data_IF_650119524168
#
_entry.id   IF_650119524168
#
_cell.length_a   1.000
_cell.length_b   1.000
_cell.length_c   1.000
_cell.angle_alpha   90.00
_cell.angle_beta   90.00
_cell.angle_gamma   90.00
#
_symmetry.space_group_name_H-M   'P 1'
#
loop_
_entity.id
_entity.type
_entity.pdbx_description
1 polymer ?
#
# COMPACT_ATOMS: atom_id res chain seq x y z
N UNK A 1 63.18 -51.20 -37.57
CA UNK A 1 62.61 -50.55 -36.34
C UNK A 1 62.62 -48.97 -36.73
N UNK A 2 61.15 -48.76 -36.89
CA UNK A 2 61.29 -47.71 -36.97
C UNK A 2 60.47 -47.05 -35.58
N UNK A 3 61.37 -45.99 -35.23
CA UNK A 3 60.59 -44.71 -33.92
C UNK A 3 59.59 -44.13 -34.20
N UNK A 4 59.06 -44.32 -33.81
CA UNK A 4 57.51 -43.20 -33.51
C UNK A 4 57.60 -42.35 -32.13
N UNK A 5 57.74 -41.52 -32.78
CA UNK A 5 58.36 -40.12 -32.12
C UNK A 5 56.48 -39.35 -31.55
N UNK A 6 56.41 -39.70 -30.39
CA UNK A 6 55.05 -39.19 -29.85
C UNK A 6 55.26 -37.64 -29.70
N UNK A 7 54.46 -36.95 -30.28
CA UNK A 7 54.22 -35.08 -29.72
C UNK A 7 53.09 -35.28 -28.88
N UNK A 8 53.68 -34.33 -27.89
CA UNK A 8 52.96 -33.43 -26.84
C UNK A 8 51.94 -32.96 -27.53
N UNK A 9 50.33 -33.32 -27.59
CA UNK A 9 49.03 -32.28 -27.76
C UNK A 9 49.07 -31.10 -27.06
N UNK A 10 49.39 -29.54 -27.20
CA UNK A 10 48.41 -28.59 -26.44
C UNK A 10 47.25 -28.15 -25.68
N UNK A 11 48.05 -28.42 -24.53
CA UNK A 11 47.06 -27.99 -23.43
C UNK A 11 46.71 -26.84 -23.44
N UNK A 12 46.73 -25.71 -24.39
CA UNK A 12 47.19 -23.98 -24.69
C UNK A 12 45.15 -23.53 -24.76
N UNK A 13 44.45 -24.63 -25.92
CA UNK A 13 43.35 -23.84 -26.00
C UNK A 13 42.27 -23.90 -25.43
N UNK A 14 41.68 -24.87 -24.09
CA UNK A 14 41.10 -24.63 -23.33
C UNK A 14 40.75 -24.05 -22.33
N UNK A 15 42.16 -23.31 -21.84
CA UNK A 15 42.05 -22.13 -21.14
C UNK A 15 41.48 -20.99 -21.62
N UNK A 16 41.71 -20.66 -22.74
CA UNK A 16 41.31 -19.59 -23.87
C UNK A 16 39.63 -19.64 -23.52
N UNK A 17 39.05 -21.00 -24.14
CA UNK A 17 37.65 -20.70 -24.38
C UNK A 17 37.47 -20.93 -23.10
N UNK A 18 37.35 -21.22 -21.77
CA UNK A 18 36.82 -20.79 -20.93
C UNK A 18 37.24 -19.50 -20.31
N UNK A 19 38.24 -18.66 -20.64
CA UNK A 19 38.12 -17.55 -20.42
C UNK A 19 37.50 -16.05 -21.30
N UNK A 20 37.18 -16.96 -22.52
CA UNK A 20 36.20 -16.50 -23.56
C UNK A 20 34.87 -16.75 -22.98
N UNK A 21 34.59 -17.59 -22.74
CA UNK A 21 33.18 -17.85 -22.27
C UNK A 21 32.70 -17.33 -20.80
N UNK A 22 33.57 -17.06 -19.82
CA UNK A 22 33.43 -16.48 -18.74
C UNK A 22 32.94 -14.88 -19.26
N UNK A 23 33.65 -14.16 -20.06
CA UNK A 23 33.80 -13.04 -20.48
C UNK A 23 32.80 -12.31 -21.13
N UNK A 24 31.87 -13.73 -21.69
CA UNK A 24 30.70 -13.36 -22.73
C UNK A 24 29.76 -13.38 -21.82
N UNK A 25 29.86 -14.22 -20.35
CA UNK A 25 28.94 -14.36 -19.49
C UNK A 25 28.78 -13.39 -18.83
N UNK A 26 30.15 -13.04 -17.97
CA UNK A 26 29.90 -11.61 -17.17
C UNK A 26 29.11 -10.12 -18.18
N UNK A 27 29.80 -10.01 -19.66
CA UNK A 27 28.99 -8.99 -20.68
C UNK A 27 27.91 -9.03 -20.13
N UNK A 28 26.89 -10.62 -20.55
CA UNK A 28 25.85 -10.97 -20.42
C UNK A 28 24.81 -10.51 -19.33
N UNK A 29 25.92 -10.35 -18.07
CA UNK A 29 24.79 -10.25 -17.09
C UNK A 29 25.15 -8.65 -16.82
N UNK A 30 26.51 -8.29 -17.26
CA UNK A 30 26.24 -6.62 -16.85
C UNK A 30 25.54 -5.89 -18.02
N UNK A 31 25.20 -6.38 -18.98
CA UNK A 31 24.15 -5.85 -20.25
C UNK A 31 22.68 -6.40 -19.71
N UNK A 32 21.91 -7.21 -19.26
CA UNK A 32 20.90 -7.52 -18.27
C UNK A 32 20.72 -6.81 -16.74
N UNK A 33 21.77 -6.49 -16.00
CA UNK A 33 21.64 -5.76 -15.27
C UNK A 33 21.56 -4.41 -15.57
N UNK A 34 22.26 -3.59 -16.58
CA UNK A 34 21.95 -2.62 -16.68
C UNK A 34 20.56 -2.34 -17.86
N UNK A 35 20.21 -3.42 -18.24
CA UNK A 35 18.91 -3.42 -19.07
C UNK A 35 18.04 -3.49 -18.03
N UNK A 36 17.99 -4.02 -17.13
CA UNK A 36 16.81 -3.98 -15.64
C UNK A 36 16.79 -2.80 -15.52
N UNK A 37 18.11 -2.32 -15.13
CA UNK A 37 18.04 -0.61 -13.98
C UNK A 37 17.38 0.59 -14.87
N UNK A 38 17.57 0.18 -16.52
CA UNK A 38 17.04 1.17 -17.47
C UNK A 38 15.47 0.81 -17.90
N UNK A 39 15.25 -0.14 -17.68
CA UNK A 39 13.76 -0.54 -17.31
C UNK A 39 13.04 0.13 -16.60
N UNK A 40 14.07 -0.75 -15.35
CA UNK A 40 13.20 0.32 -14.04
C UNK A 40 13.23 1.89 -14.01
N UNK A 41 14.43 2.51 -14.24
CA UNK A 41 14.04 3.64 -14.56
C UNK A 41 13.22 4.51 -15.53
N UNK A 42 12.93 3.52 -16.66
CA UNK A 42 11.90 4.45 -17.42
C UNK A 42 10.57 4.29 -16.87
N UNK A 43 10.15 3.06 -16.32
CA UNK A 43 9.00 2.77 -15.52
C UNK A 43 8.94 3.93 -14.23
N UNK A 44 9.68 4.17 -13.67
CA UNK A 44 10.05 5.44 -12.90
C UNK A 44 9.40 7.12 -13.09
N UNK A 45 9.68 6.85 -14.11
CA UNK A 45 9.79 8.51 -14.67
C UNK A 45 7.75 8.59 -15.38
N UNK A 46 7.39 7.35 -15.51
CA UNK A 46 5.75 6.94 -16.14
C UNK A 46 4.56 7.31 -14.81
N UNK A 47 5.27 7.42 -13.51
CA UNK A 47 4.28 7.26 -12.26
C UNK A 47 3.85 8.92 -12.27
N UNK A 48 2.68 8.88 -11.84
CA UNK A 48 1.73 9.80 -11.55
C UNK A 48 2.21 11.05 -10.47
N UNK A 49 2.46 12.29 -10.56
CA UNK A 49 2.98 13.01 -9.31
C UNK A 49 1.65 13.87 -9.18
N UNK A 50 1.73 14.22 -7.74
CA UNK A 50 0.72 15.16 -7.18
C UNK A 50 1.45 16.52 -6.81
N UNK A 51 1.67 17.53 -7.54
CA UNK A 51 2.49 18.59 -7.01
C UNK A 51 1.66 19.36 -6.10
N UNK A 52 0.07 19.67 -5.83
CA UNK A 52 -0.65 20.32 -5.32
C UNK A 52 -0.21 19.74 -4.04
N UNK A 53 -0.44 18.30 -3.36
CA UNK A 53 0.28 17.56 -2.19
C UNK A 53 1.16 18.10 -1.54
N UNK A 54 2.37 18.20 -2.67
CA UNK A 54 3.51 18.59 -2.30
C UNK A 54 3.76 19.69 -1.67
N UNK A 55 3.28 21.19 -1.94
CA UNK A 55 3.55 22.03 -1.04
C UNK A 55 2.71 21.96 0.42
N UNK A 56 1.90 21.07 0.51
CA UNK A 56 1.42 21.20 1.86
C UNK A 56 2.04 20.22 2.98
N UNK A 57 3.90 19.64 2.26
CA UNK A 57 4.39 18.54 3.30
C UNK A 57 5.14 19.26 3.83
N UNK A 58 5.49 17.82 5.12
CA UNK A 58 6.80 19.01 6.04
C UNK A 58 8.07 18.52 5.47
N UNK A 59 9.09 19.71 6.04
CA UNK A 59 10.08 19.33 5.83
C UNK A 59 11.05 17.57 6.39
N UNK A 60 11.80 17.45 5.50
CA UNK A 60 12.14 16.04 5.90
C UNK A 60 12.82 15.84 7.84
N UNK A 61 12.46 14.86 7.86
CA UNK A 61 13.21 14.61 9.81
C UNK A 61 14.37 13.81 9.50
N UNK A 62 15.05 13.96 10.54
CA UNK A 62 16.29 13.08 10.66
C UNK A 62 16.19 11.76 11.04
N UNK A 63 14.84 11.79 12.11
CA UNK A 63 14.83 10.20 12.63
C UNK A 63 13.73 9.32 12.21
N UNK A 64 12.62 9.64 10.96
CA UNK A 64 11.83 8.73 10.57
C UNK A 64 11.10 9.80 9.58
N UNK A 65 10.36 8.98 9.10
CA UNK A 65 9.34 9.67 7.70
C UNK A 65 7.77 8.93 7.85
N UNK A 66 7.28 9.96 7.61
CA UNK A 66 5.15 9.54 7.74
C UNK A 66 5.10 10.04 6.31
N UNK A 67 4.22 9.03 5.92
CA UNK A 67 3.70 9.09 4.80
C UNK A 67 2.30 8.76 4.70
N UNK A 68 1.19 9.53 3.96
CA UNK A 68 -0.07 9.90 4.06
C UNK A 68 -0.55 8.88 3.15
N UNK A 69 -1.19 7.97 2.79
CA UNK A 69 -1.64 7.17 2.09
C UNK A 69 -3.34 6.96 2.06
N UNK A 70 -3.42 7.40 0.79
CA UNK A 70 -5.02 7.92 0.73
C UNK A 70 -5.49 6.80 -0.33
N UNK A 71 -6.68 6.04 0.26
CA UNK A 71 -7.26 5.18 -0.95
C UNK A 71 -8.40 5.96 -1.39
N UNK A 72 -8.60 6.31 -2.59
CA UNK A 72 -9.70 7.34 -3.70
C UNK A 72 -10.65 6.49 -4.24
N UNK A 73 -11.83 7.18 -3.64
CA UNK A 73 -13.23 6.30 -4.38
C UNK A 73 -12.96 6.45 -6.55
N UNK A 74 -11.92 7.00 -6.82
CA UNK A 74 -11.98 7.51 -8.11
C UNK A 74 -11.91 6.58 -8.71
N UNK A 75 -12.95 6.47 -9.97
CA UNK A 75 -13.73 5.37 -11.16
C UNK A 75 -12.70 5.66 -12.14
N UNK A 76 -11.45 6.75 -12.03
CA UNK A 76 -11.24 6.92 -13.67
C UNK A 76 -10.92 5.66 -13.99
N UNK A 77 -11.04 5.46 -15.63
CA UNK A 77 -10.50 4.19 -15.45
C UNK A 77 -10.75 3.05 -16.11
N UNK A 78 -12.14 2.86 -15.01
CA UNK A 78 -12.79 1.60 -15.05
C UNK A 78 -13.50 1.31 -16.27
N UNK A 79 -12.90 -0.05 -16.12
CA UNK A 79 -13.72 -0.73 -17.41
C UNK A 79 -15.20 -1.76 -17.38
N UNK A 80 -15.87 -1.18 -18.66
CA UNK A 80 -17.31 -1.91 -18.09
C UNK A 80 -17.52 -3.44 -18.09
N UNK A 81 -16.34 -4.06 -18.90
CA UNK A 81 -15.90 -5.09 -18.89
C UNK A 81 -16.11 -5.98 -17.65
N UNK A 82 -15.35 -5.42 -16.50
CA UNK A 82 -14.67 -5.52 -15.13
C UNK A 82 -16.23 -6.72 -14.32
N UNK A 83 -15.58 -7.34 -14.05
CA UNK A 83 -16.73 -8.32 -12.95
C UNK A 83 -17.41 -7.86 -11.75
N UNK A 84 -16.64 -6.55 -11.01
CA UNK A 84 -16.88 -5.49 -10.19
C UNK A 84 -17.70 -4.30 -10.58
N UNK A 85 -18.20 -4.29 -12.35
CA UNK A 85 -18.21 -2.90 -12.18
C UNK A 85 -19.25 -2.05 -11.90
N UNK A 86 -20.27 -3.24 -11.98
CA UNK A 86 -21.53 -2.81 -11.31
C UNK A 86 -21.56 -2.87 -9.66
N UNK A 87 -20.83 -3.04 -8.66
CA UNK A 87 -20.21 -2.67 -7.22
C UNK A 87 -19.45 -1.31 -7.67
N UNK A 88 -18.82 -1.13 -8.13
CA UNK A 88 -17.92 -0.20 -8.27
C UNK A 88 -18.57 0.81 -8.92
N UNK A 89 -19.11 0.52 -9.97
CA UNK A 89 -20.35 1.87 -10.49
C UNK A 89 -19.31 2.54 -11.88
N UNK A 90 -19.93 4.01 -12.77
CA UNK A 90 -19.64 4.52 -13.33
C UNK A 90 -18.78 5.68 -12.81
N UNK A 91 -17.91 6.33 -13.47
CA UNK A 91 -17.28 7.41 -13.32
C UNK A 91 -18.07 8.69 -12.83
N UNK A 92 -19.27 8.52 -13.59
CA UNK A 92 -20.20 9.55 -13.37
C UNK A 92 -21.26 9.85 -11.99
N UNK A 93 -21.56 8.46 -11.65
CA UNK A 93 -22.59 8.05 -10.58
C UNK A 93 -22.50 8.51 -9.57
N UNK A 94 -21.48 9.36 -9.32
CA UNK A 94 -21.31 9.91 -7.46
C UNK A 94 -20.58 11.55 -7.82
N UNK A 95 -21.46 12.35 -6.95
CA UNK A 95 -21.07 13.93 -6.92
C UNK A 95 -19.58 14.25 -5.96
N UNK A 96 -18.48 14.24 -6.77
CA UNK A 96 -17.39 14.13 -5.82
C UNK A 96 -16.42 13.06 -5.89
N UNK A 97 -15.14 12.94 -5.94
CA UNK A 97 -14.16 12.10 -5.25
C UNK A 97 -14.23 12.01 -3.87
N UNK A 98 -14.20 10.83 -3.14
CA UNK A 98 -14.09 10.81 -1.91
C UNK A 98 -12.58 10.21 -1.27
N UNK A 99 -11.54 10.75 0.01
CA UNK A 99 -11.03 9.61 0.51
C UNK A 99 -11.76 8.30 1.25
N UNK A 100 -11.80 7.50 1.08
CA UNK A 100 -12.01 6.21 1.67
C UNK A 100 -11.19 5.40 2.93
N UNK A 101 -10.27 5.45 2.72
CA UNK A 101 -9.16 4.89 3.40
C UNK A 101 -8.03 6.62 3.59
N UNK A 102 -7.96 6.43 5.16
CA UNK A 102 -6.82 7.29 5.59
C UNK A 102 -5.83 6.59 6.51
N UNK A 103 -4.49 6.61 5.61
CA UNK A 103 -3.87 5.64 7.19
C UNK A 103 -1.95 6.55 6.79
N UNK A 104 -1.74 6.46 8.17
CA UNK A 104 -0.44 7.49 7.98
C UNK A 104 0.75 6.12 8.52
N UNK A 105 1.85 5.81 7.26
CA UNK A 105 2.79 5.01 7.92
C UNK A 105 3.94 5.44 8.19
N UNK A 106 4.69 5.11 9.57
CA UNK A 106 5.36 6.23 9.93
C UNK A 106 6.68 4.91 10.38
N UNK A 107 7.98 5.57 9.67
CA UNK A 107 9.12 4.65 9.02
C UNK A 107 10.41 5.44 10.13
N UNK A 108 10.40 4.35 11.10
CA UNK A 108 12.09 4.80 11.84
C UNK A 108 13.06 4.81 11.18
N UNK A 109 13.61 5.40 10.98
CA UNK A 109 15.03 5.24 9.94
C UNK A 109 16.15 4.56 10.60
N UNK A 110 16.50 4.80 12.27
CA UNK A 110 17.37 3.87 12.88
C UNK A 110 17.54 2.20 13.07
N UNK A 111 15.66 1.73 13.01
CA UNK A 111 15.83 0.21 12.99
C UNK A 111 14.84 0.27 11.78
N UNK A 112 14.47 1.05 10.67
CA UNK A 112 13.83 -0.04 9.58
C UNK A 112 12.07 0.03 9.91
N UNK A 113 11.94 0.17 11.45
CA UNK A 113 10.83 -0.29 11.94
C UNK A 113 9.88 0.35 11.46
N UNK A 114 8.33 -0.21 10.86
CA UNK A 114 6.99 0.18 10.35
C UNK A 114 6.03 0.11 10.77
N UNK A 115 5.20 1.35 11.26
CA UNK A 115 3.91 1.19 12.15
C UNK A 115 2.88 1.93 10.95
N UNK A 116 1.85 1.17 11.41
CA UNK A 116 0.54 2.02 10.03
C UNK A 116 -0.77 2.22 11.25
N UNK A 117 -1.19 3.90 11.09
CA UNK A 117 -2.19 4.49 11.91
C UNK A 117 -3.55 4.76 11.09
N UNK A 118 -4.74 3.85 11.23
CA UNK A 118 -5.60 4.08 10.64
C UNK A 118 -6.38 5.39 11.05
N UNK A 119 -6.53 6.59 9.95
CA UNK A 119 -7.55 7.31 10.63
C UNK A 119 -8.98 7.27 10.26
N UNK A 120 -10.07 6.91 10.78
CA UNK A 120 -11.23 6.88 10.72
C UNK A 120 -11.69 8.40 9.45
N UNK A 121 -12.21 8.02 8.41
CA UNK A 121 -12.73 8.82 7.32
C UNK A 121 -14.02 9.79 7.95
N UNK A 122 -14.78 9.60 9.46
CA UNK A 122 -15.64 10.58 9.65
C UNK A 122 -15.44 11.23 11.05
N UNK A 123 -13.86 11.42 11.18
CA UNK A 123 -13.38 12.33 11.85
C UNK A 123 -13.54 13.27 11.87
N UNK A 124 -14.28 13.99 12.95
CA UNK A 124 -14.74 15.47 12.93
C UNK A 124 -13.99 16.63 13.08
N UNK A 125 -13.58 17.08 12.20
CA UNK A 125 -12.36 17.93 12.40
C UNK A 125 -12.17 19.34 11.44
N UNK A 126 -11.01 20.40 12.11
CA UNK A 126 -11.53 21.78 10.91
C UNK A 126 -10.42 21.14 9.99
N UNK A 127 -11.08 22.01 8.87
CA UNK A 127 -10.87 21.60 7.61
C UNK A 127 -9.20 22.39 6.68
N UNK A 128 -8.14 22.36 5.70
CA UNK A 128 -7.20 22.43 5.93
C UNK A 128 -6.59 23.80 6.93
N UNK A 129 -6.96 24.95 7.16
CA UNK A 129 -6.19 26.13 7.67
C UNK A 129 -7.92 26.73 8.35
N UNK A 130 -8.65 26.12 8.05
CA UNK A 130 -9.67 26.83 8.73
C UNK A 130 -9.93 26.91 9.48
N UNK A 131 -11.25 26.78 10.26
CA UNK A 131 -11.91 26.74 11.38
C UNK A 131 -12.95 26.00 11.30
N UNK A 132 -14.16 26.07 10.10
CA UNK A 132 -14.86 24.74 9.41
C UNK A 132 -14.57 23.62 9.64
N UNK A 133 -15.47 22.87 10.71
CA UNK A 133 -15.24 21.69 11.22
C UNK A 133 -15.92 20.81 10.65
N UNK A 134 -15.43 19.72 9.77
CA UNK A 134 -16.27 18.91 8.57
C UNK A 134 -15.57 16.96 8.95
N UNK A 135 -16.12 16.30 8.61
CA UNK A 135 -15.66 14.85 8.61
C UNK A 135 -14.08 15.16 7.67
N UNK A 136 -13.31 14.26 8.00
CA UNK A 136 -11.81 14.38 7.53
C UNK A 136 -11.96 14.28 5.94
N UNK A 137 -12.46 13.30 5.46
CA UNK A 137 -12.46 12.77 4.24
C UNK A 137 -13.48 13.85 3.33
N UNK A 138 -13.51 14.98 3.50
CA UNK A 138 -14.46 16.18 2.60
C UNK A 138 -12.94 16.88 2.28
N UNK A 139 -12.19 16.61 3.20
CA UNK A 139 -10.84 17.60 2.88
C UNK A 139 -10.27 17.37 1.83
N UNK A 140 -10.34 16.12 1.04
CA UNK A 140 -9.94 15.56 -0.46
C UNK A 140 -10.84 15.84 -1.50
N UNK A 141 -12.17 16.34 -1.31
CA UNK A 141 -12.85 16.99 -2.27
C UNK A 141 -12.49 18.71 -2.73
N UNK A 142 -11.77 18.95 -1.53
CA UNK A 142 -11.19 20.68 -1.33
C UNK A 142 -9.73 20.44 -2.11
N UNK A 143 -8.82 19.56 -2.18
CA UNK A 143 -7.98 19.66 -2.82
C UNK A 143 -6.73 18.63 -1.72
N UNK A 144 -5.90 17.87 -2.45
CA UNK A 144 -4.81 16.86 -2.14
C UNK A 144 -3.48 17.90 -1.18
N UNK A 145 -3.50 18.92 -0.84
CA UNK A 145 -3.08 19.89 -0.24
C UNK A 145 -3.81 20.16 0.98
N UNK A 146 -5.06 20.36 0.60
CA UNK A 146 -6.09 21.09 1.87
C UNK A 146 -6.17 19.16 2.79
N UNK A 147 -6.01 18.19 2.17
CA UNK A 147 -6.43 16.81 2.79
C UNK A 147 -4.80 16.87 3.59
N UNK A 148 -3.77 17.24 3.15
CA UNK A 148 -2.44 16.52 3.92
C UNK A 148 -2.86 17.77 4.72
N UNK A 149 -2.54 19.27 4.68
CA UNK A 149 -2.72 20.38 6.06
C UNK A 149 -4.00 19.79 7.07
N UNK A 150 -4.85 19.33 6.47
CA UNK A 150 -6.25 18.91 7.61
C UNK A 150 -5.33 17.77 8.59
N UNK A 151 -4.88 16.47 7.98
CA UNK A 151 -4.12 15.55 8.70
C UNK A 151 -3.30 16.22 9.95
N UNK A 152 -2.27 17.37 8.81
CA UNK A 152 -1.29 17.59 10.07
C UNK A 152 -1.84 18.02 11.33
N UNK A 153 -2.70 19.25 10.77
CA UNK A 153 -4.00 20.25 11.44
C UNK A 153 -4.29 19.46 12.70
N UNK A 154 -4.89 18.52 12.14
CA UNK A 154 -5.87 17.68 13.07
C UNK A 154 -5.09 16.91 13.76
N UNK A 155 -3.91 16.06 13.93
CA UNK A 155 -3.24 15.24 14.54
C UNK A 155 -2.16 15.43 15.25
N UNK A 156 -1.85 16.71 14.71
CA UNK A 156 -0.33 17.08 15.01
C UNK A 156 0.95 16.18 14.32
N UNK A 157 0.60 15.24 13.54
CA UNK A 157 1.63 14.46 12.97
C UNK A 157 1.85 15.01 11.52
N UNK A 158 3.19 15.03 11.32
CA UNK A 158 3.58 15.62 10.40
C UNK A 158 3.95 14.91 9.26
N UNK A 159 3.18 14.84 8.06
CA UNK A 159 3.57 14.60 6.83
C UNK A 159 4.77 14.39 5.83
N UNK A 160 5.48 13.88 5.50
CA UNK A 160 6.56 13.50 4.83
C UNK A 160 6.27 13.36 3.21
N UNK A 161 5.61 12.75 2.81
CA UNK A 161 5.30 11.69 1.70
C UNK A 161 3.89 11.42 1.66
N UNK A 162 3.22 11.87 0.24
CA UNK A 162 1.93 11.28 0.13
C UNK A 162 2.15 10.84 -0.99
N UNK A 163 0.76 9.49 -0.43
CA UNK A 163 0.70 8.39 -1.44
C UNK A 163 -0.77 8.40 -1.77
N UNK A 164 -1.23 7.98 -3.39
CA UNK A 164 -3.00 7.80 -3.70
C UNK A 164 -2.65 6.36 -4.40
N UNK A 165 -3.68 5.93 -3.86
CA UNK A 165 -4.49 4.70 -4.63
C UNK A 165 -5.76 4.57 -5.28
N UNK A 166 -5.93 4.52 -6.60
CA UNK A 166 -7.56 4.13 -6.84
C UNK A 166 -7.82 3.14 -6.82
N UNK A 167 -8.97 2.67 -6.75
CA UNK A 167 -9.77 1.06 -7.52
C UNK A 167 -8.67 0.42 -8.30
N UNK A 168 -8.35 0.78 -9.29
CA UNK A 168 -7.69 0.49 -10.78
C UNK A 168 -6.55 -0.04 -10.52
N UNK A 169 -5.71 1.37 -9.46
CA UNK A 169 -4.71 0.98 -8.56
C UNK A 169 -3.85 -0.42 -7.95
N UNK A 170 -5.69 -0.17 -6.93
CA UNK A 170 -5.64 -1.28 -5.72
C UNK A 170 -5.56 -2.42 -6.49
N UNK A 171 -6.35 -2.65 -7.94
CA UNK A 171 -6.30 -3.98 -8.16
C UNK A 171 -5.01 -4.32 -9.34
N UNK A 172 -4.80 -3.58 -9.87
CA UNK A 172 -3.32 -3.77 -10.37
C UNK A 172 -1.74 -4.44 -9.36
N UNK A 173 -2.37 -3.20 -8.32
CA UNK A 173 -1.13 -3.87 -7.13
C UNK A 173 -1.34 -5.37 -6.57
N UNK A 174 -2.54 -5.78 -6.70
CA UNK A 174 -3.01 -6.93 -6.09
C UNK A 174 -2.71 -8.26 -7.07
N UNK A 175 -2.66 -7.96 -8.42
CA UNK A 175 -2.66 -9.18 -9.62
C UNK A 175 -0.95 -8.95 -9.62
N UNK A 176 -0.19 -7.57 -9.39
CA UNK A 176 1.02 -7.56 -9.54
C UNK A 176 1.85 -8.54 -8.87
N UNK A 177 1.36 -8.36 -7.47
CA UNK A 177 1.75 -9.87 -6.16
C UNK A 177 1.43 -11.03 -6.23
N UNK A 178 0.65 -11.15 -7.27
CA UNK A 178 0.18 -12.70 -7.76
C UNK A 178 -1.03 -13.07 -6.63
N UNK A 179 -1.93 -12.32 -6.27
CA UNK A 179 -3.26 -11.70 -5.34
C UNK A 179 -2.46 -11.82 -3.98
N UNK A 180 -3.30 -11.92 -3.16
CA UNK A 180 -3.37 -11.52 -1.61
C UNK A 180 -4.02 -12.63 -0.36
N UNK A 181 -3.10 -13.93 -0.03
CA UNK A 181 -3.66 -14.52 0.87
C UNK A 181 -4.52 -13.60 2.07
N UNK A 182 -5.72 -14.43 2.40
CA UNK A 182 -6.63 -13.66 3.37
C UNK A 182 -7.44 -14.77 3.67
N UNK A 183 -7.08 -14.75 5.36
CA UNK A 183 -8.30 -16.09 5.78
C UNK A 183 -9.42 -15.94 6.74
N UNK A 184 -10.35 -16.43 6.75
CA UNK A 184 -11.64 -15.82 7.17
C UNK A 184 -12.19 -17.20 8.01
N UNK A 185 -12.55 -17.14 9.40
CA UNK A 185 -13.27 -18.47 10.41
C UNK A 185 -14.28 -19.31 9.76
N UNK A 186 -15.25 -18.15 9.05
CA UNK A 186 -16.68 -18.70 9.09
C UNK A 186 -16.45 -18.23 7.41
N UNK A 187 -17.42 -18.78 6.75
CA UNK A 187 -17.79 -18.14 4.86
C UNK A 187 -18.15 -16.73 5.21
N UNK A 188 -17.79 -16.18 4.87
CA UNK A 188 -18.18 -14.77 4.72
C UNK A 188 -18.67 -13.86 3.31
N UNK A 189 -19.15 -12.80 3.19
CA UNK A 189 -19.77 -12.40 2.19
C UNK A 189 -20.48 -10.89 2.69
N UNK A 190 -20.22 -9.70 1.57
CA UNK A 190 -20.73 -8.49 1.19
C UNK A 190 -21.75 -8.48 0.37
N UNK A 191 -23.03 -8.20 0.28
CA UNK A 191 -23.86 -8.34 -0.82
C UNK A 191 -23.72 -7.10 -1.97
N UNK A 192 -23.23 -5.63 -1.18
CA UNK A 192 -23.00 -4.63 -1.48
C UNK A 192 -21.66 -4.26 -2.36
N UNK A 193 -20.72 -5.35 -1.78
CA UNK A 193 -19.65 -5.63 -2.63
C UNK A 193 -19.33 -6.62 -3.85
N UNK A 194 -20.03 -7.57 -3.53
CA UNK A 194 -19.93 -8.69 -4.33
C UNK A 194 -19.09 -9.54 -3.13
N UNK A 195 -18.68 -9.13 -2.65
CA UNK A 195 -17.59 -10.27 -1.97
C UNK A 195 -18.36 -11.50 -1.31
N UNK A 196 -17.54 -12.71 -1.55
CA UNK A 196 -17.61 -14.08 -1.35
C UNK A 196 -16.68 -14.95 -0.75
N UNK A 197 -16.51 -15.50 0.57
CA UNK A 197 -14.71 -16.61 0.85
C UNK A 197 -15.59 -17.46 1.37
N UNK A 198 -15.03 -18.07 1.26
CA UNK A 198 -15.37 -19.72 2.09
C UNK A 198 -14.27 -19.64 2.94
N UNK A 199 -14.87 -20.19 4.55
CA UNK A 199 -13.87 -20.90 5.39
C UNK A 199 -12.70 -21.08 5.53
N UNK A 200 -11.64 -20.28 6.36
CA UNK A 200 -10.04 -20.70 5.76
C UNK A 200 -9.89 -19.48 4.80
N UNK A 201 -8.37 -20.19 4.34
CA UNK A 201 -7.45 -18.83 3.73
C UNK A 201 -7.65 -19.05 2.22
N UNK A 202 -8.16 -18.18 1.65
CA UNK A 202 -8.30 -17.98 -0.02
C UNK A 202 -6.70 -16.83 -0.57
N UNK A 203 -6.14 -17.24 -1.58
CA UNK A 203 -5.81 -15.90 -2.33
C UNK A 203 -6.78 -15.24 -3.13
N UNK A 204 -6.77 -14.02 -2.67
CA UNK A 204 -7.94 -13.07 -3.55
C UNK A 204 -7.47 -12.60 -4.56
N UNK A 205 -8.10 -12.36 -5.86
CA UNK A 205 -7.14 -11.70 -7.09
C UNK A 205 -7.88 -9.74 -6.46
N UNK A 206 -7.45 -9.25 -7.80
CA UNK A 206 -7.84 -7.88 -7.63
C UNK A 206 -9.65 -7.16 -7.47
N UNK A 207 -10.36 -8.19 -8.08
CA UNK A 207 -11.72 -7.37 -7.30
C UNK A 207 -11.88 -7.97 -6.44
N UNK A 208 -11.73 -9.25 -6.08
CA UNK A 208 -11.86 -9.84 -4.89
C UNK A 208 -11.35 -9.34 -3.38
N UNK A 209 -10.45 -8.72 -3.92
CA UNK A 209 -9.70 -7.80 -2.85
C UNK A 209 -9.95 -6.55 -2.16
N UNK A 210 -10.82 -5.80 -3.60
CA UNK A 210 -11.12 -4.79 -3.68
C UNK A 210 -12.61 -4.73 -2.84
N UNK A 211 -13.24 -5.41 -3.21
CA UNK A 211 -14.61 -6.35 -2.66
C UNK A 211 -14.61 -6.42 -0.94
N UNK A 212 -13.43 -7.35 -0.37
CA UNK A 212 -13.22 -7.39 0.69
C UNK A 212 -12.51 -5.97 1.74
N UNK A 213 -12.16 -5.26 0.89
CA UNK A 213 -11.31 -3.93 1.59
C UNK A 213 -12.18 -2.96 1.73
N UNK A 214 -13.40 -3.16 0.66
CA UNK A 214 -14.43 -2.21 0.81
C UNK A 214 -15.82 -2.75 1.43
N UNK A 215 -15.90 -3.85 1.97
CA UNK A 215 -16.94 -4.43 2.72
C UNK A 215 -16.99 -3.56 4.17
N UNK A 216 -18.33 -3.30 4.32
CA UNK A 216 -19.13 -2.47 5.51
C UNK A 216 -20.40 -3.27 6.07
N UNK A 217 -20.61 -4.29 5.36
CA UNK A 217 -21.52 -4.82 5.62
C UNK A 217 -21.30 -6.28 5.86
N UNK A 218 -20.17 -6.72 6.31
CA UNK A 218 -19.75 -7.90 6.16
C UNK A 218 -20.12 -9.13 7.13
N UNK A 219 -21.09 -9.90 6.25
CA UNK A 219 -21.86 -10.81 7.22
C UNK A 219 -20.88 -12.59 7.60
N UNK A 220 -21.18 -12.80 8.43
CA UNK A 220 -20.50 -14.24 8.89
C UNK A 220 -21.46 -15.20 8.92
N UNK A 221 -21.52 -16.65 8.35
CA UNK A 221 -22.07 -17.51 8.25
C UNK A 221 -21.63 -18.29 10.15
N UNK A 222 -22.63 -17.83 10.80
CA UNK A 222 -22.14 -18.69 11.86
C UNK A 222 -23.35 -19.45 12.46
N UNK A 223 -23.54 -20.70 12.72
CA UNK A 223 -24.61 -21.69 13.23
C UNK A 223 -25.20 -22.09 12.09
N UNK A 224 -25.02 -22.40 10.74
CA UNK A 224 -26.05 -21.98 9.44
C UNK A 224 -26.41 -20.58 9.37
N UNK A 225 -26.69 -19.60 9.80
CA UNK A 225 -27.32 -18.62 9.67
C UNK A 225 -26.02 -16.71 9.61
N UNK A 226 -26.56 -16.34 8.47
CA UNK A 226 -25.82 -14.95 8.03
C UNK A 226 -26.12 -13.93 8.86
N UNK A 227 -24.68 -13.83 9.92
CA UNK A 227 -24.87 -12.39 10.59
C UNK A 227 -23.97 -11.19 10.71
N UNK A 228 -24.85 -10.59 10.22
CA UNK A 228 -23.76 -8.98 10.31
C UNK A 228 -22.98 -9.41 11.46
N UNK A 229 -21.45 -8.47 11.59
CA UNK A 229 -20.47 -8.43 11.93
C UNK A 229 -20.36 -7.35 13.10
N UNK A 230 -21.56 -6.31 12.60
CA UNK A 230 -22.14 -5.53 13.32
C UNK A 230 -20.91 -4.16 13.53
N UNK A 231 -19.88 -4.60 13.24
CA UNK A 231 -18.43 -3.35 12.72
C UNK A 231 -18.48 -2.27 12.23
N UNK A 232 -19.45 -2.24 10.85
CA UNK A 232 -19.44 -1.27 10.32
C UNK A 232 -17.88 -0.69 9.90
N UNK A 233 -18.00 0.75 9.62
CA UNK A 233 -16.76 1.16 9.28
C UNK A 233 -15.62 0.74 10.22
N UNK A 234 -15.44 0.13 11.72
CA UNK A 234 -14.51 0.33 12.40
C UNK A 234 -13.90 -1.41 11.79
N UNK A 235 -14.99 -2.20 11.73
CA UNK A 235 -14.53 -3.38 11.08
C UNK A 235 -13.48 -3.28 10.03
N UNK A 236 -14.42 -2.72 8.85
CA UNK A 236 -13.38 -2.05 7.49
C UNK A 236 -12.55 -1.98 7.41
N UNK A 237 -11.97 -0.81 8.52
CA UNK A 237 -10.66 -0.47 9.04
C UNK A 237 -9.95 -1.42 9.44
N UNK A 238 -10.45 -2.76 10.19
CA UNK A 238 -9.44 -3.28 10.61
C UNK A 238 -8.69 -4.85 9.71
N UNK A 239 -10.29 -4.87 8.97
CA UNK A 239 -10.01 -5.63 7.33
C UNK A 239 -8.95 -4.93 6.33
N UNK A 240 -8.97 -3.80 6.14
CA UNK A 240 -7.90 -3.02 5.47
C UNK A 240 -6.47 -2.96 6.27
N UNK A 241 -6.13 -2.80 7.33
CA UNK A 241 -5.04 -2.93 7.90
C UNK A 241 -4.37 -4.35 8.01
N UNK A 242 -5.67 -5.62 8.24
CA UNK A 242 -5.13 -7.03 8.03
C UNK A 242 -4.71 -7.11 6.91
N UNK A 243 -5.09 -6.22 5.57
CA UNK A 243 -5.10 -6.58 4.27
C UNK A 243 -3.47 -5.90 3.77
N UNK A 244 -3.26 -4.66 4.24
CA UNK A 244 -2.16 -4.45 4.03
C UNK A 244 -0.80 -5.10 4.27
N UNK A 245 -0.68 -5.66 5.76
CA UNK A 245 -0.06 -6.76 6.27
C UNK A 245 -0.13 -7.83 5.34
N UNK A 246 -1.16 -8.19 4.52
CA UNK A 246 -0.98 -9.73 3.89
C UNK A 246 -0.19 -9.12 2.91
N UNK A 247 -0.74 -7.94 1.71
CA UNK A 247 -0.08 -7.52 0.73
C UNK A 247 1.22 -7.74 0.70
N UNK A 248 1.90 -6.75 1.90
CA UNK A 248 3.45 -6.27 2.06
C UNK A 248 3.82 -7.59 2.01
N UNK A 249 3.18 -8.69 3.13
CA UNK A 249 3.90 -10.28 2.65
C UNK A 249 4.04 -11.33 1.21
N UNK A 250 2.89 -10.59 0.64
CA UNK A 250 2.96 -11.37 -0.58
C UNK A 250 3.58 -10.85 -1.22
N UNK A 251 3.89 -8.86 -1.82
CA UNK A 251 4.92 -8.46 -2.48
C UNK A 251 6.40 -9.06 -2.23
N UNK A 252 6.74 -9.56 -0.84
CA UNK A 252 8.00 -10.00 -0.47
C UNK A 252 7.97 -11.16 -0.95
N UNK A 253 7.29 -12.13 -0.91
CA UNK A 253 7.58 -13.79 -1.48
C UNK A 253 7.31 -13.36 -2.80
N UNK A 254 6.25 -12.59 -3.77
CA UNK A 254 6.40 -12.49 -4.96
C UNK A 254 7.95 -11.91 -5.95
N UNK A 255 8.91 -11.13 -5.27
CA UNK A 255 9.98 -10.90 -5.47
C UNK A 255 11.03 -11.71 -5.41
N UNK A 256 11.23 -12.76 -3.83
CA UNK A 256 11.93 -13.65 -3.54
C UNK A 256 11.64 -14.94 -4.09
N UNK A 257 10.33 -15.10 -4.51
CA UNK A 257 9.96 -16.43 -5.24
C UNK A 257 10.49 -16.94 -6.71
N UNK A 258 10.14 -15.59 -7.11
CA UNK A 258 10.45 -15.35 -8.82
C UNK A 258 11.28 -14.15 -9.38
N UNK A 259 13.07 -13.48 -9.26
CA UNK A 259 13.60 -12.26 -9.43
C UNK A 259 13.04 -12.10 -10.63
N UNK A 260 12.40 -12.87 -11.48
CA UNK A 260 11.92 -12.19 -12.69
C UNK A 260 10.93 -11.20 -12.68
N UNK A 261 10.05 -12.10 -11.90
CA UNK A 261 8.80 -11.03 -11.80
C UNK A 261 8.76 -9.73 -10.91
N UNK A 262 10.36 -9.56 -10.48
CA UNK A 262 10.26 -8.55 -9.65
C UNK A 262 10.02 -7.43 -10.41
N UNK A 263 10.10 -7.08 -11.96
CA UNK A 263 10.06 -6.30 -12.81
C UNK A 263 8.45 -5.34 -13.23
N UNK A 264 7.84 -6.79 -13.07
CA UNK A 264 6.40 -7.09 -13.53
C UNK A 264 5.30 -6.24 -11.95
N UNK A 265 6.18 -6.76 -10.67
CA UNK A 265 5.57 -6.51 -9.39
C UNK A 265 6.02 -4.90 -9.36
N UNK A 266 6.76 -4.15 -9.60
CA UNK A 266 7.36 -3.21 -9.79
C UNK A 266 6.50 -2.10 -10.63
N UNK A 267 6.55 -2.54 -11.82
CA UNK A 267 5.73 -2.08 -12.89
C UNK A 267 3.86 -1.88 -12.71
N UNK A 268 3.55 -2.69 -12.11
CA UNK A 268 2.15 -2.70 -11.76
C UNK A 268 2.34 -1.93 -10.52
N UNK A 269 3.04 -2.27 -9.98
CA UNK A 269 3.11 -0.86 -8.41
C UNK A 269 3.30 0.28 -8.88
N UNK A 270 3.91 0.82 -9.47
CA UNK A 270 4.42 2.13 -10.07
C UNK A 270 3.22 2.84 -11.08
N UNK A 271 2.92 2.12 -11.82
CA UNK A 271 1.07 2.55 -12.40
C UNK A 271 0.27 2.63 -11.88
N UNK A 272 0.37 2.48 -10.67
CA UNK A 272 -1.21 2.19 -9.81
C UNK A 272 -1.16 3.30 -8.71
N UNK A 273 0.05 3.91 -8.37
CA UNK A 273 0.27 4.91 -7.53
C UNK A 273 0.31 6.63 -7.98
N UNK A 274 -0.60 7.31 -7.36
CA UNK A 274 0.14 9.04 -7.82
C UNK A 274 0.50 9.18 -6.22
N UNK A 275 1.62 9.74 -6.45
CA UNK A 275 2.56 10.32 -5.17
C UNK A 275 3.42 11.45 -5.24
N UNK A 276 3.89 11.90 -4.59
CA UNK A 276 4.12 13.51 -4.26
C UNK A 276 5.41 13.74 -4.93
N UNK A 277 5.92 14.93 -5.14
CA UNK A 277 7.18 15.27 -6.34
C UNK A 277 8.35 14.75 -5.51
N UNK A 278 8.43 14.57 -4.23
CA UNK A 278 9.95 14.54 -3.41
C UNK A 278 9.71 12.96 -2.88
N UNK A 279 8.71 12.42 -3.02
CA UNK A 279 9.06 10.71 -3.22
C UNK A 279 9.92 10.33 -4.01
N UNK A 280 11.33 9.69 -3.30
CA UNK A 280 12.27 8.95 -4.16
C UNK A 280 11.22 7.16 -4.24
N UNK A 281 10.76 6.69 -5.47
CA UNK A 281 10.42 5.38 -5.17
C UNK A 281 10.61 4.45 -5.05
N UNK A 282 12.05 4.10 -5.31
CA UNK A 282 13.69 3.30 -5.10
C UNK A 282 13.96 3.29 -3.87
N UNK A 283 14.27 4.43 -3.60
CA UNK A 283 14.48 5.14 -1.59
C UNK A 283 13.39 4.19 -0.79
N UNK A 284 12.24 4.49 -1.12
CA UNK A 284 11.19 3.95 -0.91
C UNK A 284 11.11 2.37 -0.61
N UNK A 285 11.04 1.51 -1.98
CA UNK A 285 10.99 0.19 -2.09
C UNK A 285 12.35 -0.39 -1.08
N UNK A 286 13.38 0.38 -1.43
CA UNK A 286 14.28 -0.41 0.04
C UNK A 286 14.18 -0.20 1.25
N UNK A 287 14.24 0.78 1.72
CA UNK A 287 13.38 1.16 3.00
C UNK A 287 12.21 0.02 2.86
N UNK A 288 11.41 -0.15 2.84
CA UNK A 288 10.18 -1.31 2.78
C UNK A 288 11.02 -2.41 2.75
N UNK A 289 11.74 -2.72 2.38
CA UNK A 289 12.65 -4.22 2.38
C UNK A 289 12.64 -5.05 3.64
N UNK A 290 12.97 -4.23 4.95
CA UNK A 290 13.19 -4.71 5.94
C UNK A 290 11.76 -4.79 6.76
N UNK A 291 10.50 -3.90 6.67
CA UNK A 291 9.19 -4.15 7.41
C UNK A 291 8.53 -5.29 6.39
N UNK A 292 9.33 -5.54 5.18
CA UNK A 292 8.40 -7.47 4.26
C UNK A 292 8.81 -8.25 5.01
N UNK A 293 9.88 -8.17 5.84
CA UNK A 293 10.34 -9.53 6.73
C UNK A 293 9.42 -9.50 7.98
N UNK A 294 9.22 -8.44 8.90
CA UNK A 294 9.28 -8.02 9.55
C UNK A 294 7.80 -7.44 10.37
N UNK A 295 7.37 -7.22 11.48
CA UNK A 295 5.69 -7.11 11.92
C UNK A 295 5.50 -5.83 11.08
N UNK A 296 5.07 -5.44 10.54
CA UNK A 296 4.13 -4.14 10.51
C UNK A 296 2.84 -3.98 11.40
N UNK A 297 3.44 -3.04 12.36
CA UNK A 297 2.11 -3.10 13.07
C UNK A 297 1.08 -2.07 13.30
N UNK A 298 -0.19 -2.19 13.54
CA UNK A 298 -1.35 -1.44 13.15
C UNK A 298 -1.65 -0.86 14.10
N UNK A 299 -2.07 0.30 14.23
CA UNK A 299 -2.64 0.92 15.59
C UNK A 299 -4.37 1.69 14.76
N UNK A 300 -5.04 1.68 15.77
CA UNK A 300 -6.62 1.99 15.47
C UNK A 300 -6.36 3.10 15.81
N UNK A 301 -6.71 4.11 15.36
CA UNK A 301 -6.80 5.65 15.91
C UNK A 301 -7.84 5.25 17.23
N UNK A 302 -7.92 5.82 18.38
CA UNK A 302 -8.38 6.25 19.47
C UNK A 302 -9.39 6.95 19.15
N UNK A 303 -10.63 6.27 18.87
CA UNK A 303 -12.21 7.84 18.77
C UNK A 303 -13.50 7.41 19.52
N UNK A 304 -14.16 7.87 19.60
CA UNK A 304 -15.76 7.82 19.82
C UNK A 304 -16.50 8.39 19.46
N UNK A 305 -17.43 7.82 19.27
CA UNK A 305 -18.84 8.31 18.39
C UNK A 305 -20.03 9.62 19.15
N UNK A 306 -20.05 10.38 18.29
CA UNK A 306 -20.65 12.12 18.52
C UNK A 306 -21.59 12.40 17.76
N UNK A 307 -22.57 13.21 18.01
CA UNK A 307 -23.42 13.96 16.90
C UNK A 307 -23.21 15.30 16.67
N UNK A 308 -23.54 15.74 15.85
CA UNK A 308 -23.02 17.06 15.20
C UNK A 308 -24.78 17.70 14.14
N UNK A 309 -24.95 18.29 14.97
CA UNK A 309 -26.67 18.20 14.06
C UNK A 309 -27.09 16.78 14.20
N UNK A 310 -27.32 16.46 12.84
CA UNK A 310 -28.17 15.15 12.12
C UNK A 310 -26.72 14.35 12.04
N UNK A 311 -25.42 14.81 12.01
CA UNK A 311 -24.64 13.84 11.77
C UNK A 311 -23.72 13.04 12.46
N UNK A 312 -23.80 11.90 12.51
CA UNK A 312 -22.91 10.40 13.35
C UNK A 312 -21.62 10.99 12.66
N UNK A 313 -20.58 11.17 13.76
CA UNK A 313 -19.43 11.86 13.66
C UNK A 313 -18.25 10.45 14.25
N UNK A 314 -17.05 10.94 14.59
CA UNK A 314 -16.10 10.41 15.03
C UNK A 314 -15.54 11.75 15.83
N UNK A 315 -15.22 11.41 17.05
CA UNK A 315 -14.13 12.42 17.59
C UNK A 315 -12.84 11.99 18.53
N UNK A 316 -11.56 12.47 18.43
CA UNK A 316 -10.54 11.61 19.07
C UNK A 316 -10.90 11.39 20.69
N UNK A 317 -10.28 10.01 20.64
CA UNK A 317 -10.64 9.20 22.02
C UNK A 317 -9.62 9.94 23.09
N UNK A 318 -9.50 9.72 24.52
CA UNK A 318 -8.39 10.21 25.62
C UNK A 318 -7.23 9.40 25.00
N UNK A 319 -7.01 8.10 24.32
CA UNK A 319 -6.25 7.07 24.21
C UNK A 319 -5.10 7.61 22.96
N UNK A 320 -6.07 8.82 21.55
CA UNK A 320 -5.02 9.41 21.06
C UNK A 320 -4.36 9.70 20.86
N UNK A 321 -4.03 10.73 22.26
CA UNK A 321 -3.08 11.50 22.58
C UNK A 321 -1.54 10.48 22.43
N UNK A 322 -1.13 9.68 23.10
CA UNK A 322 -0.12 8.20 23.04
C UNK A 322 0.00 8.02 21.67
N UNK A 323 -1.01 7.66 21.09
CA UNK A 323 -0.74 7.24 19.82
C UNK A 323 0.21 8.26 18.75
N UNK A 324 -0.65 9.88 19.01
CA UNK A 324 -0.41 10.71 18.56
C UNK A 324 1.36 10.71 18.45
N UNK A 325 1.59 11.39 20.01
CA UNK A 325 2.95 11.59 20.28
C UNK A 325 4.05 10.67 19.53
N UNK A 326 3.46 9.23 19.16
CA UNK A 326 4.32 8.46 18.49
C UNK A 326 4.76 8.55 17.19
N UNK A 327 3.94 8.88 16.71
CA UNK A 327 3.79 9.35 15.19
C UNK A 327 4.00 10.70 14.81
N UNK A 328 3.94 11.23 15.85
CA UNK A 328 5.09 12.95 15.96
C UNK A 328 6.37 12.65 16.26
N UNK A 329 6.91 11.84 16.76
CA UNK A 329 8.53 11.60 17.08
C UNK A 329 8.40 12.49 18.61
N UNK A 330 7.73 12.81 19.29
CA UNK A 330 7.70 13.24 20.51
C UNK A 330 7.66 11.59 21.56
N UNK A 331 6.65 10.82 21.40
CA UNK A 331 6.78 9.43 22.13
C UNK A 331 6.83 8.59 22.11
N UNK A 332 7.31 7.28 22.89
CA UNK A 332 7.54 6.20 22.79
C UNK A 332 6.81 5.40 22.11
N UNK A 333 7.23 4.24 21.34
CA UNK A 333 5.88 2.94 20.55
C UNK A 333 5.20 2.79 21.47
N UNK A 334 3.38 2.65 21.51
CA UNK A 334 2.48 2.37 22.00
C UNK A 334 2.77 1.04 22.69
N UNK A 335 2.59 -0.23 23.17
CA UNK A 335 2.39 -1.10 23.68
C UNK A 335 0.77 -1.61 22.76
N UNK A 336 1.00 -2.78 22.14
CA UNK A 336 -0.10 -3.03 21.95
C UNK A 336 -0.94 -4.00 22.83
N UNK A 337 -1.58 -3.57 23.65
CA UNK A 337 -2.29 -4.30 24.79
C UNK A 337 -3.12 -5.82 23.84
N UNK A 338 -3.18 -7.00 24.34
CA UNK A 338 -3.35 -8.26 23.91
C UNK A 338 -4.87 -8.66 23.66
#
# INVERSE_FOLDING_TARGET
MSETTFQPRAKKTWLHSLATGALVALAVSLFGAVGVVRAVNADLNTVKREETATTALSPPDAEFENYLFVGSDSRVGADPTDADYGNVGDAGDIGGQRSDTLMVMHYVKRTGSVSLLSIPRDLWVAIGNGTKEQRINTAYQEGTDVLVRTVQGALGIPIHHYVEIDFQGFKRIVEAVGGVNVCVEHPSRDKHTGLFMRAGCSTLDGVEALAYARSRYFEQKVDGEWQLDGSSDIGRSARQREFVQALAKSAVIGVTGNPFNAGEVLKGGLSAVVVDNNLDLLEFAKKMRPAAGGKIVSFPLDVYGDMVGSNSVLRLGKGAAELIAFFNGTGPRPQLNP
#
